data_IF_459782416517
#
_entry.id   IF_459782416517
#
_cell.length_a   1.000
_cell.length_b   1.000
_cell.length_c   1.000
_cell.angle_alpha   90.00
_cell.angle_beta   90.00
_cell.angle_gamma   90.00
#
_symmetry.space_group_name_H-M   'P 1'
#
loop_
_entity.id
_entity.type
_entity.pdbx_description
1 polymer ?
#
# COMPACT_ATOMS: atom_id res chain seq x y z
N UNK A 1 3.80 7.04 0.58
CA UNK A 1 2.51 7.02 0.28
C UNK A 1 1.47 6.73 1.07
N UNK A 2 1.67 7.53 2.25
CA UNK A 2 0.88 7.44 3.40
C UNK A 2 -0.49 7.88 2.84
N UNK A 3 -1.14 8.49 2.35
CA UNK A 3 -2.33 8.99 2.02
C UNK A 3 -2.73 7.86 1.22
N UNK A 4 -2.39 6.50 0.87
CA UNK A 4 -3.10 5.39 0.65
C UNK A 4 -4.46 4.88 1.79
N UNK A 5 -3.69 5.11 2.77
CA UNK A 5 -4.09 4.23 3.86
C UNK A 5 -5.05 5.07 4.51
N UNK A 6 -5.50 6.36 3.84
CA UNK A 6 -6.78 7.59 4.63
C UNK A 6 -7.99 7.11 4.37
N UNK A 7 -8.84 7.02 5.66
CA UNK A 7 -10.06 6.70 5.33
C UNK A 7 -10.87 8.31 5.15
N UNK A 8 -12.04 8.20 4.83
CA UNK A 8 -12.69 9.40 4.41
C UNK A 8 -12.50 10.43 5.00
N UNK A 9 -11.86 10.66 6.31
CA UNK A 9 -12.03 11.63 7.55
C UNK A 9 -10.76 12.32 7.31
N UNK A 10 -9.69 11.11 7.19
CA UNK A 10 -8.74 12.08 7.23
C UNK A 10 -8.09 12.57 5.87
N UNK A 11 -8.84 12.06 4.73
CA UNK A 11 -9.08 12.63 3.66
C UNK A 11 -9.94 14.33 3.58
N UNK A 12 -10.95 14.20 4.14
CA UNK A 12 -12.02 15.61 4.43
C UNK A 12 -10.94 16.36 5.61
N UNK A 13 -10.05 15.90 6.58
CA UNK A 13 -9.17 16.60 7.46
C UNK A 13 -8.23 17.51 6.39
N UNK A 14 -7.72 16.80 5.43
CA UNK A 14 -6.65 17.54 4.39
C UNK A 14 -6.89 18.34 3.34
N UNK A 15 -8.66 18.27 3.17
CA UNK A 15 -9.22 19.40 2.37
C UNK A 15 -9.57 20.23 3.39
N UNK A 16 -9.45 20.17 4.55
CA UNK A 16 -9.81 21.43 5.27
C UNK A 16 -8.30 22.04 5.41
N UNK A 17 -6.72 21.82 5.77
CA UNK A 17 -5.73 22.05 5.57
C UNK A 17 -5.30 22.73 4.26
N UNK A 18 -6.02 22.34 3.33
CA UNK A 18 -5.74 22.99 2.01
C UNK A 18 -6.44 24.31 1.78
N UNK A 19 -7.31 24.52 3.10
CA UNK A 19 -8.32 26.02 2.69
C UNK A 19 -9.88 25.68 1.84
N UNK A 20 -10.17 24.17 1.80
CA UNK A 20 -11.34 24.20 1.30
C UNK A 20 -12.54 23.11 1.95
N UNK A 21 -12.48 24.34 3.08
CA UNK A 21 -13.49 23.28 4.53
C UNK A 21 -14.79 23.41 4.15
N UNK A 22 -15.05 23.80 2.88
CA UNK A 22 -16.75 23.92 2.21
C UNK A 22 -17.12 22.62 1.79
N UNK A 23 -15.68 22.18 1.32
CA UNK A 23 -15.83 20.98 0.35
C UNK A 23 -15.50 19.70 1.20
N UNK A 24 -15.54 19.70 2.39
CA UNK A 24 -15.33 18.03 3.09
C UNK A 24 -16.48 17.34 3.09
N UNK A 25 -18.21 17.84 3.15
CA UNK A 25 -19.08 17.22 2.91
C UNK A 25 -18.85 16.50 2.34
N UNK A 26 -18.03 17.58 0.66
CA UNK A 26 -18.33 16.58 -0.94
C UNK A 26 -17.50 15.10 -0.86
N UNK A 27 -16.44 15.36 -0.12
CA UNK A 27 -15.21 13.61 -0.22
C UNK A 27 -16.24 13.11 1.20
N UNK A 28 -16.57 13.65 2.25
CA UNK A 28 -17.20 12.32 3.37
C UNK A 28 -18.23 11.54 2.42
N UNK A 29 -19.20 12.43 2.18
CA UNK A 29 -20.52 11.91 1.74
C UNK A 29 -20.48 10.96 0.47
N UNK A 30 -19.43 10.83 -0.71
CA UNK A 30 -18.99 10.30 -1.42
C UNK A 30 -18.25 9.53 -1.32
N UNK A 31 -17.95 8.97 -0.10
CA UNK A 31 -17.45 7.97 0.21
C UNK A 31 -15.54 8.06 -0.28
N UNK A 32 -15.04 9.10 -0.20
CA UNK A 32 -13.29 9.47 -0.88
C UNK A 32 -12.35 9.06 -0.26
N UNK A 33 -11.82 7.75 -0.74
CA UNK A 33 -10.49 7.83 0.73
C UNK A 33 -9.42 8.12 0.06
N UNK A 34 -8.20 7.61 0.54
CA UNK A 34 -6.99 8.14 -0.28
C UNK A 34 -7.02 7.82 -1.71
N UNK A 35 -7.00 6.18 -1.67
CA UNK A 35 -7.24 5.41 -2.65
C UNK A 35 -7.81 6.08 -3.73
N UNK A 36 -8.92 6.52 -3.90
CA UNK A 36 -10.55 7.22 -4.15
C UNK A 36 -9.62 8.76 -4.95
N UNK A 37 -8.55 9.77 -3.96
CA UNK A 37 -7.92 10.47 -4.60
C UNK A 37 -7.22 10.44 -6.24
N UNK A 38 -6.80 9.24 -5.97
CA UNK A 38 -5.99 9.00 -7.30
C UNK A 38 -7.09 9.29 -8.60
N UNK A 39 -8.22 8.98 -8.41
CA UNK A 39 -9.09 9.30 -9.52
C UNK A 39 -9.50 10.80 -9.23
N UNK A 40 -9.51 11.48 -8.42
CA UNK A 40 -9.64 13.17 -8.57
C UNK A 40 -9.29 14.02 -9.20
N UNK A 41 -10.06 14.38 -10.15
CA UNK A 41 -9.30 15.39 -11.30
C UNK A 41 -10.34 16.36 -11.87
N UNK A 42 -10.34 17.78 -12.59
CA UNK A 42 -11.26 18.56 -12.93
C UNK A 42 -12.46 17.92 -14.40
N UNK A 43 -12.20 16.24 -14.23
CA UNK A 43 -13.48 15.91 -15.09
C UNK A 43 -14.31 15.69 -14.10
N UNK A 44 -14.41 14.65 -12.82
CA UNK A 44 -14.65 14.01 -11.91
C UNK A 44 -15.09 15.08 -10.64
N UNK A 45 -14.69 16.69 -10.37
CA UNK A 45 -14.56 17.29 -9.28
C UNK A 45 -15.94 17.90 -9.32
N UNK A 46 -16.69 18.17 -10.60
CA UNK A 46 -18.34 18.78 -10.55
C UNK A 46 -19.44 17.69 -10.19
N UNK A 47 -19.02 15.73 -10.29
CA UNK A 47 -19.70 14.67 -10.09
C UNK A 47 -19.35 14.86 -8.32
N UNK A 48 -18.38 15.22 -8.17
CA UNK A 48 -18.15 15.53 -6.39
C UNK A 48 -19.00 16.73 -5.56
N UNK A 49 -19.63 17.29 -6.13
CA UNK A 49 -20.37 18.83 -6.29
C UNK A 49 -19.30 19.99 -6.28
N UNK A 50 -17.97 20.18 -6.37
CA UNK A 50 -17.11 21.01 -6.66
C UNK A 50 -17.33 21.52 -8.27
N UNK A 51 -18.09 22.70 -8.59
CA UNK A 51 -18.86 23.18 -9.52
C UNK A 51 -17.81 24.66 -9.68
N UNK A 52 -17.68 25.04 -8.80
CA UNK A 52 -16.31 26.40 -9.28
C UNK A 52 -15.25 25.91 -10.18
N UNK A 53 -15.52 26.87 -10.83
CA UNK A 53 -13.92 26.71 -11.93
C UNK A 53 -12.29 26.65 -11.40
N UNK A 54 -12.56 27.79 -10.75
CA UNK A 54 -10.96 28.12 -9.57
C UNK A 54 -11.10 27.08 -8.09
N UNK A 55 -11.74 26.74 -8.14
CA UNK A 55 -11.37 26.00 -6.80
C UNK A 55 -11.28 24.29 -7.45
N UNK A 56 -12.04 23.70 -8.65
CA UNK A 56 -11.82 22.95 -9.41
C UNK A 56 -10.15 22.83 -9.95
N UNK A 57 -9.35 23.88 -10.35
CA UNK A 57 -8.21 24.25 -10.69
C UNK A 57 -7.38 23.96 -9.52
N UNK A 58 -7.52 24.53 -8.23
CA UNK A 58 -6.87 24.28 -6.84
C UNK A 58 -6.74 23.55 -6.67
N UNK A 59 -8.01 22.68 -6.20
CA UNK A 59 -7.82 21.24 -5.24
C UNK A 59 -7.43 20.42 -6.28
N UNK A 60 -7.57 20.23 -7.81
CA UNK A 60 -6.82 19.43 -8.39
C UNK A 60 -5.26 19.44 -8.28
N UNK A 61 -4.79 20.09 -8.60
CA UNK A 61 -3.33 21.09 -8.30
C UNK A 61 -2.87 20.04 -6.56
N UNK A 62 -3.43 20.58 -6.19
CA UNK A 62 -3.10 20.20 -4.34
C UNK A 62 -3.41 18.41 -4.34
N UNK A 63 -4.33 17.67 -5.24
CA UNK A 63 -4.05 16.53 -5.33
C UNK A 63 -3.16 16.13 -6.43
N UNK A 64 -2.57 16.76 -6.98
CA UNK A 64 -1.83 16.16 -7.82
C UNK A 64 -0.25 15.92 -6.78
N UNK A 65 -0.12 17.03 -6.11
CA UNK A 65 1.36 17.62 -5.46
C UNK A 65 0.86 16.71 -4.30
N UNK A 66 0.00 16.34 -3.71
CA UNK A 66 -0.24 15.12 -2.84
C UNK A 66 -0.15 13.66 -3.20
N UNK A 67 -0.20 13.56 -4.56
CA UNK A 67 -0.29 12.19 -5.52
C UNK A 67 1.27 11.77 -5.44
N UNK A 68 2.20 12.82 -5.76
CA UNK A 68 3.72 13.18 -6.26
C UNK A 68 3.71 13.02 -7.67
N UNK A 69 2.42 13.17 -8.51
CA UNK A 69 2.50 12.80 -9.81
C UNK A 69 2.78 14.41 -10.58
N UNK A 70 2.83 14.25 -11.95
CA UNK A 70 2.95 15.63 -12.53
C UNK A 70 1.54 16.00 -13.32
N UNK A 71 1.45 16.85 -13.76
CA UNK A 71 0.74 17.52 -14.78
C UNK A 71 0.96 17.55 -16.00
N UNK A 72 0.29 16.84 -16.58
CA UNK A 72 0.57 15.78 -18.17
C UNK A 72 0.40 17.29 -19.21
N UNK A 73 1.56 17.42 -19.36
CA UNK A 73 1.99 18.45 -20.55
C UNK A 73 1.24 18.61 -21.40
N UNK A 74 0.57 19.61 -21.84
CA UNK A 74 -0.21 19.81 -23.06
C UNK A 74 0.78 19.65 -24.94
N UNK A 75 1.89 19.44 -24.37
CA UNK A 75 2.57 18.82 -25.85
C UNK A 75 3.14 17.67 -25.69
N UNK A 76 2.85 16.89 -24.74
CA UNK A 76 3.27 15.24 -24.84
C UNK A 76 2.50 15.05 -26.29
N UNK A 77 3.28 14.33 -26.97
CA UNK A 77 2.89 13.40 -28.16
C UNK A 77 2.31 12.11 -27.12
N UNK A 78 1.15 11.41 -28.39
CA UNK A 78 0.59 10.25 -27.99
C UNK A 78 1.70 9.17 -28.52
N UNK A 79 2.64 9.43 -28.77
CA UNK A 79 3.90 8.32 -29.44
C UNK A 79 5.00 8.37 -28.09
N UNK A 80 4.86 10.21 -27.29
CA UNK A 80 5.76 9.39 -26.04
C UNK A 80 5.21 8.63 -24.66
N UNK A 81 6.19 8.22 -23.92
CA UNK A 81 5.88 6.97 -23.27
C UNK A 81 5.19 7.83 -22.04
N UNK A 82 4.39 7.48 -21.20
CA UNK A 82 3.73 7.65 -19.95
C UNK A 82 4.88 7.78 -18.50
N UNK A 83 5.81 8.93 -19.15
CA UNK A 83 6.64 9.18 -17.79
C UNK A 83 6.86 8.67 -16.84
N UNK A 84 5.32 9.33 -16.51
CA UNK A 84 5.05 9.37 -14.55
C UNK A 84 4.78 7.69 -14.21
N UNK A 85 5.83 7.60 -14.10
CA UNK A 85 5.83 5.87 -13.17
C UNK A 85 5.16 5.65 -11.78
N UNK A 86 5.12 6.94 -11.39
CA UNK A 86 4.35 7.67 -9.87
C UNK A 86 2.78 6.80 -10.19
N UNK A 87 2.49 7.91 -11.67
CA UNK A 87 0.62 7.90 -11.70
C UNK A 87 0.67 6.35 -12.67
N UNK A 88 1.28 5.59 -13.16
CA UNK A 88 1.24 4.45 -13.17
C UNK A 88 1.01 2.98 -12.22
N UNK A 89 2.04 3.43 -10.75
CA UNK A 89 1.54 2.56 -10.17
C UNK A 89 0.62 2.95 -9.12
N UNK A 90 0.43 3.96 -9.13
CA UNK A 90 -1.36 4.76 -8.76
C UNK A 90 -2.54 4.31 -9.22
N UNK A 91 -2.46 3.98 -10.44
CA UNK A 91 -3.37 3.74 -11.09
C UNK A 91 -3.68 2.22 -11.23
N UNK A 92 -2.67 1.25 -10.88
CA UNK A 92 -2.11 -0.17 -10.41
C UNK A 92 -2.96 0.28 -8.65
N UNK A 93 -2.47 0.91 -7.84
CA UNK A 93 -2.67 0.93 -6.61
C UNK A 93 -4.15 1.52 -6.32
N UNK A 94 -5.13 1.90 -7.21
CA UNK A 94 -6.39 2.62 -6.74
C UNK A 94 -7.35 1.15 -6.39
N UNK A 95 -6.60 0.28 -7.42
CA UNK A 95 -7.84 -0.90 -7.37
C UNK A 95 -7.93 -1.98 -6.31
N UNK A 96 -8.54 -2.60 -5.87
CA UNK A 96 -8.97 -3.41 -4.32
C UNK A 96 -8.35 -5.15 -5.06
N UNK A 97 -7.15 -5.75 -4.68
CA UNK A 97 -7.00 -6.75 -5.17
C UNK A 97 -5.75 -7.26 -3.73
N UNK A 98 -5.78 -8.53 -4.03
CA UNK A 98 -4.78 -9.10 -2.48
C UNK A 98 -3.20 -8.50 -3.37
N UNK A 99 -3.16 -8.61 -4.92
CA UNK A 99 -1.41 -8.23 -5.06
C UNK A 99 -1.39 -6.58 -5.38
N UNK A 100 -2.43 -6.02 -5.73
CA UNK A 100 -2.53 -4.55 -5.71
C UNK A 100 -2.29 -4.15 -4.50
N UNK A 101 -2.93 -4.57 -3.32
CA UNK A 101 -3.05 -4.25 -1.96
C UNK A 101 -0.82 -4.11 -1.82
N UNK A 102 -0.54 -5.62 -1.90
CA UNK A 102 0.96 -6.28 -1.36
C UNK A 102 1.86 -5.24 -2.41
N UNK A 103 1.94 -4.97 -3.58
CA UNK A 103 2.42 -4.30 -4.70
C UNK A 103 3.42 -3.22 -3.95
N UNK A 104 4.73 -3.46 -4.07
CA UNK A 104 5.29 -1.95 -3.55
C UNK A 104 5.89 -1.36 -5.19
N UNK A 105 6.09 0.34 -4.72
CA UNK A 105 6.67 1.02 -5.80
C UNK A 105 7.78 0.32 -6.68
N UNK A 106 8.89 -0.44 -5.43
CA UNK A 106 9.80 -1.01 -6.06
C UNK A 106 9.39 -2.14 -6.86
N UNK A 107 8.59 -3.27 -6.52
CA UNK A 107 8.46 -4.19 -7.34
C UNK A 107 7.51 -3.76 -8.73
N UNK A 108 7.01 -2.64 -8.35
CA UNK A 108 6.60 -2.00 -10.08
C UNK A 108 7.43 -1.63 -10.81
N UNK A 109 8.26 -0.81 -10.41
CA UNK A 109 9.46 -0.70 -10.81
C UNK A 109 9.99 -1.78 -11.79
N UNK A 110 10.30 -2.84 -11.16
CA UNK A 110 11.08 -3.88 -12.08
C UNK A 110 10.57 -5.01 -12.84
N UNK A 111 8.95 -5.01 -12.79
CA UNK A 111 7.87 -5.19 -13.49
C UNK A 111 8.03 -4.12 -15.10
N UNK A 112 8.21 -3.33 -14.53
CA UNK A 112 8.23 -2.24 -15.63
C UNK A 112 9.30 -2.12 -16.64
N UNK A 113 10.24 -2.72 -16.28
CA UNK A 113 11.80 -2.89 -16.77
C UNK A 113 11.45 -4.71 -17.33
N UNK A 114 11.11 -5.65 -16.63
CA UNK A 114 11.02 -6.61 -16.75
C UNK A 114 9.87 -7.22 -17.28
N UNK A 115 8.55 -7.18 -17.71
CA UNK A 115 7.15 -7.79 -17.64
C UNK A 115 7.11 -9.78 -17.68
N UNK A 116 7.90 -10.04 -17.52
CA UNK A 116 8.15 -11.44 -17.39
C UNK A 116 9.17 -11.88 -16.02
N UNK A 117 9.43 -11.00 -15.62
CA UNK A 117 9.81 -10.86 -14.07
C UNK A 117 8.88 -11.56 -12.51
N UNK A 118 8.95 -13.12 -12.89
CA UNK A 118 8.36 -13.38 -11.68
C UNK A 118 8.77 -12.41 -10.14
N UNK A 119 8.63 -12.10 -9.25
CA UNK A 119 9.23 -11.93 -7.74
C UNK A 119 9.30 -13.28 -6.99
N UNK A 120 9.90 -14.03 -6.99
CA UNK A 120 10.15 -15.12 -5.71
C UNK A 120 9.64 -14.69 -4.78
N UNK A 121 8.46 -15.21 -4.12
CA UNK A 121 7.79 -14.97 -2.71
C UNK A 121 8.77 -14.48 -1.98
N UNK A 122 9.02 -13.94 -1.33
CA UNK A 122 10.08 -13.57 0.10
C UNK A 122 10.06 -14.68 1.12
N UNK A 123 10.48 -15.82 1.03
CA UNK A 123 10.72 -17.01 1.85
C UNK A 123 10.35 -16.54 3.23
N UNK A 124 8.82 -17.37 3.92
CA UNK A 124 8.49 -16.93 5.26
C UNK A 124 10.12 -17.79 6.08
N UNK A 125 10.39 -16.65 7.03
CA UNK A 125 11.89 -17.17 7.79
C UNK A 125 10.79 -17.59 8.69
N UNK A 126 10.96 -18.86 8.39
CA UNK A 126 10.42 -19.69 9.92
C UNK A 126 10.96 -20.05 10.88
N UNK A 127 10.72 -19.12 11.98
CA UNK A 127 11.39 -18.86 12.94
C UNK A 127 10.86 -20.34 14.17
N UNK A 128 11.66 -21.38 13.85
CA UNK A 128 11.60 -22.45 14.33
C UNK A 128 12.47 -23.12 14.58
N UNK A 129 13.58 -22.15 15.69
CA UNK A 129 14.24 -23.04 16.53
C UNK A 129 13.94 -24.20 17.93
N UNK A 130 13.67 -25.07 18.01
CA UNK A 130 14.45 -25.53 18.09
C UNK A 130 14.74 -25.89 19.49
N UNK A 131 13.53 -26.79 20.21
CA UNK A 131 14.16 -27.31 21.62
C UNK A 131 13.73 -29.23 21.72
N UNK A 132 14.68 -29.29 20.67
CA UNK A 132 15.38 -31.08 21.09
C UNK A 132 15.85 -30.70 22.04
N UNK A 133 15.56 -31.03 23.81
CA UNK A 133 16.30 -31.75 24.63
C UNK A 133 16.76 -33.22 24.51
N UNK A 134 17.40 -33.58 24.26
CA UNK A 134 17.30 -35.62 24.09
C UNK A 134 17.39 -36.09 25.22
N UNK A 135 17.05 -37.22 25.10
CA UNK A 135 17.08 -38.37 26.51
C UNK A 135 18.12 -38.39 27.43
N UNK A 136 18.10 -38.81 28.53
CA UNK A 136 19.24 -39.34 29.34
C UNK A 136 18.63 -40.91 29.45
N UNK A 137 19.36 -41.77 29.30
CA UNK A 137 19.61 -42.91 29.25
C UNK A 137 20.54 -43.01 29.52
N UNK A 138 21.50 -43.71 30.80
CA UNK A 138 22.57 -44.37 30.97
C UNK A 138 22.28 -45.32 32.43
N UNK A 139 22.20 -46.65 31.42
CA UNK A 139 22.56 -48.01 32.01
C UNK A 139 23.72 -47.98 33.10
N UNK A 140 23.39 -48.77 34.17
CA UNK A 140 23.63 -50.07 34.64
C UNK A 140 24.87 -51.06 34.49
N UNK A 141 25.21 -51.37 36.03
CA UNK A 141 26.20 -52.19 36.59
C UNK A 141 25.48 -52.80 38.00
N UNK A 142 25.00 -53.71 37.74
CA UNK A 142 25.92 -55.06 38.63
C UNK A 142 26.30 -54.84 40.29
N UNK A 143 25.62 -56.02 41.07
CA UNK A 143 25.67 -56.90 41.48
C UNK A 143 25.81 -57.59 42.93
N UNK A 144 25.40 -58.70 43.14
CA UNK A 144 25.77 -59.29 44.21
C UNK A 144 24.98 -58.90 45.47
N UNK A 145 23.75 -59.75 46.76
CA UNK A 145 24.29 -60.96 46.90
C UNK A 145 24.71 -60.60 48.30
N UNK A 146 24.38 -60.91 49.63
CA UNK A 146 23.61 -62.35 49.67
C UNK A 146 23.13 -61.72 51.44
N UNK A 147 22.47 -63.00 51.92
CA UNK A 147 22.18 -63.67 53.62
C UNK A 147 21.94 -62.57 54.39
N UNK A 148 20.38 -63.25 54.69
CA UNK A 148 20.15 -64.16 56.12
C UNK A 148 19.96 -64.05 57.64
N UNK A 149 18.48 -63.72 57.96
CA UNK A 149 18.51 -64.05 58.92
C UNK A 149 19.36 -63.49 60.74
N UNK A 150 18.53 -62.73 61.59
CA UNK A 150 18.00 -62.97 62.83
C UNK A 150 16.62 -62.37 63.25
#
# INVERSE_FOLDING_TARGET
MEFLKWDTEDVAKWVESIGFSKYKACFTENFITGKKLIHVNCNNLPKLGITDFRDMLVVSACVRVLLGITETPWNNSIADPRRDTVALFLEVKSRTGKWTNSLTYQQFLYYLEDPDYTPEPESEHDENEGDENEGNENEGDENEDDEDEN
#
